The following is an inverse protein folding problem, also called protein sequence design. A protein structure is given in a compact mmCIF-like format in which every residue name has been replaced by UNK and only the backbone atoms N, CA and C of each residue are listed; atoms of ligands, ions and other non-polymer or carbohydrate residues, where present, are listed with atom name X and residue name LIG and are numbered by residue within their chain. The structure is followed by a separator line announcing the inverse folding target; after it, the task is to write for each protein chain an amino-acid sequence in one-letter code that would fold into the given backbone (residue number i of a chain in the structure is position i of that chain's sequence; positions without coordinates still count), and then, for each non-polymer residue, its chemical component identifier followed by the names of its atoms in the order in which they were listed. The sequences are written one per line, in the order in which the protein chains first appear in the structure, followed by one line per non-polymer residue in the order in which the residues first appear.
data_IF_706967068200
#
_entry.id   IF_706967068200
#
_cell.length_a   1.000
_cell.length_b   1.000
_cell.length_c   1.000
_cell.angle_alpha   90.00
_cell.angle_beta   90.00
_cell.angle_gamma   90.00
#
_symmetry.space_group_name_H-M   'P 1'
#
loop_
_entity.id
_entity.type
_entity.pdbx_description
1 polymer ?
#
# COMPACT_ATOMS: atom_id res chain seq x y z
N UNK A 1 27.47 7.21 -2.62
CA UNK A 1 26.53 6.79 -2.26
C UNK A 1 25.99 6.77 -0.46
N UNK A 2 27.05 7.02 0.30
CA UNK A 2 26.35 7.26 1.96
C UNK A 2 25.25 8.55 1.67
N UNK A 3 26.00 9.60 1.45
CA UNK A 3 25.23 10.92 1.88
C UNK A 3 23.33 10.57 0.99
N UNK A 4 23.02 9.64 0.03
CA UNK A 4 21.66 9.74 -0.75
C UNK A 4 21.15 8.86 0.65
N UNK A 5 21.48 7.48 1.22
CA UNK A 5 20.72 6.96 2.03
C UNK A 5 20.64 7.93 3.11
N UNK A 6 21.04 9.13 3.98
CA UNK A 6 21.10 9.60 4.77
C UNK A 6 19.90 10.34 4.43
N UNK A 7 19.78 11.01 3.40
CA UNK A 7 18.52 11.65 2.62
C UNK A 7 17.52 11.43 3.04
N UNK A 8 17.03 9.95 2.37
CA UNK A 8 16.03 9.04 2.52
C UNK A 8 15.83 7.94 3.77
N UNK A 9 16.67 8.14 4.54
CA UNK A 9 16.07 7.68 6.06
C UNK A 9 15.67 9.05 6.50
N UNK A 10 16.56 9.88 6.79
CA UNK A 10 15.99 11.57 7.15
C UNK A 10 14.34 11.99 6.71
N UNK A 11 14.13 11.99 5.63
CA UNK A 11 12.73 11.95 4.78
C UNK A 11 11.45 10.96 5.36
N UNK A 12 11.84 9.86 5.57
CA UNK A 12 11.25 8.56 6.58
C UNK A 12 10.65 8.78 7.71
N UNK A 13 11.89 9.06 8.45
CA UNK A 13 11.58 9.58 9.48
C UNK A 13 10.65 11.06 10.05
N UNK A 14 10.45 11.80 9.25
CA UNK A 14 9.91 12.97 9.04
C UNK A 14 8.64 12.43 8.44
N UNK A 15 8.34 12.35 7.78
CA UNK A 15 7.39 11.64 7.40
C UNK A 15 6.50 10.37 8.14
N UNK A 16 6.95 9.94 9.00
CA UNK A 16 6.82 8.89 10.47
C UNK A 16 6.31 9.94 11.01
N UNK A 17 7.02 10.95 11.29
CA UNK A 17 6.54 11.60 12.75
C UNK A 17 5.59 12.47 12.05
N UNK A 18 5.40 12.77 11.09
CA UNK A 18 4.50 14.05 10.75
C UNK A 18 3.13 13.07 10.96
N UNK A 19 3.38 12.02 10.54
CA UNK A 19 2.04 11.15 10.30
C UNK A 19 1.48 10.56 11.78
N UNK A 20 2.37 9.93 13.05
CA UNK A 20 2.51 9.80 14.05
C UNK A 20 1.56 11.07 14.68
N UNK A 21 2.10 12.26 14.65
CA UNK A 21 1.23 12.92 14.91
C UNK A 21 0.24 13.52 14.90
N UNK A 22 -0.16 13.20 13.36
CA UNK A 22 -1.68 13.15 12.70
C UNK A 22 -1.98 11.76 13.33
N UNK A 23 -1.99 10.85 13.89
CA UNK A 23 -2.60 9.92 14.36
C UNK A 23 -3.16 10.00 15.47
N UNK A 24 -1.95 10.96 16.23
CA UNK A 24 -1.69 10.90 18.02
C UNK A 24 -3.31 11.90 18.10
N UNK A 25 -3.32 12.74 16.99
CA UNK A 25 -4.23 13.80 17.58
C UNK A 25 -5.98 13.46 16.72
N UNK A 26 -5.79 12.09 16.75
CA UNK A 26 -7.40 11.12 16.40
C UNK A 26 -7.38 10.32 17.26
N UNK A 27 -7.04 9.85 18.16
CA UNK A 27 -7.12 8.77 19.02
C UNK A 27 -6.86 7.18 18.37
N UNK A 28 -5.67 7.53 17.66
CA UNK A 28 -5.28 6.55 16.82
C UNK A 28 -3.93 6.43 17.02
N UNK A 29 -3.11 5.13 17.40
CA UNK A 29 -1.97 4.83 17.44
C UNK A 29 -1.05 3.89 16.59
N UNK A 30 -0.01 3.99 15.69
CA UNK A 30 0.27 3.07 14.86
C UNK A 30 1.20 2.01 15.84
N UNK A 31 1.42 0.98 15.25
CA UNK A 31 1.57 -0.63 16.25
C UNK A 31 2.59 -1.10 14.93
N UNK A 32 2.92 -0.83 13.80
CA UNK A 32 3.93 -1.31 13.24
C UNK A 32 3.70 -0.23 11.50
N UNK A 33 4.66 0.03 10.81
CA UNK A 33 4.35 0.31 9.48
C UNK A 33 5.24 -0.64 8.49
N UNK A 34 4.05 -1.24 7.58
CA UNK A 34 4.65 -2.21 6.65
C UNK A 34 5.82 -1.72 5.65
N UNK A 35 6.02 -0.70 5.23
CA UNK A 35 7.08 -0.06 4.94
C UNK A 35 8.56 -0.18 5.49
N UNK A 36 8.57 -0.28 6.25
CA UNK A 36 9.85 -0.72 7.15
C UNK A 36 10.26 -1.85 6.77
N UNK A 37 9.03 -2.48 6.93
CA UNK A 37 9.21 -4.28 6.98
C UNK A 37 9.85 -4.89 5.60
N UNK A 38 8.97 -4.06 4.70
CA UNK A 38 8.75 -4.25 2.85
C UNK A 38 10.51 -4.54 2.54
N UNK A 39 11.75 -4.31 2.90
CA UNK A 39 13.17 -4.67 2.56
C UNK A 39 13.63 -6.21 3.37
N UNK A 40 12.65 -6.55 4.10
CA UNK A 40 13.02 -7.71 5.09
C UNK A 40 12.14 -9.08 4.81
N UNK A 41 13.25 -9.73 3.66
CA UNK A 41 12.87 -11.04 2.80
C UNK A 41 12.57 -12.20 3.57
N UNK A 42 12.80 -12.37 4.49
CA UNK A 42 12.47 -13.26 5.43
C UNK A 42 10.37 -12.89 5.93
N UNK A 43 10.19 -11.75 6.29
CA UNK A 43 9.13 -11.49 6.67
C UNK A 43 8.27 -10.98 5.70
N UNK A 44 8.69 -10.88 4.24
CA UNK A 44 7.87 -10.74 2.75
C UNK A 44 7.89 -10.97 1.84
N UNK A 45 6.87 -11.74 1.35
CA UNK A 45 6.75 -12.55 0.00
C UNK A 45 6.34 -11.64 -1.22
N UNK A 46 7.44 -11.34 -2.56
CA UNK A 46 7.10 -10.99 -3.78
C UNK A 46 6.57 -11.77 -4.62
N UNK A 47 5.70 -11.40 -5.45
CA UNK A 47 5.33 -12.19 -6.69
C UNK A 47 4.85 -11.06 -7.94
N UNK A 48 5.51 -11.62 -8.79
CA UNK A 48 5.23 -10.46 -10.03
C UNK A 48 5.68 -11.36 -11.42
N UNK A 49 4.99 -10.67 -12.89
CA UNK A 49 5.43 -11.27 -14.02
C UNK A 49 6.35 -10.63 -14.51
N UNK A 50 7.14 -9.50 -13.74
CA UNK A 50 8.24 -8.48 -13.85
C UNK A 50 9.50 -9.05 -12.64
N UNK A 51 10.73 -8.55 -13.08
CA UNK A 51 11.38 -8.71 -12.70
C UNK A 51 11.07 -7.67 -11.46
N UNK A 52 11.79 -8.46 -10.10
CA UNK A 52 11.30 -7.98 -8.91
C UNK A 52 11.55 -6.13 -8.64
N UNK A 53 12.72 -5.94 -8.95
CA UNK A 53 13.41 -4.56 -9.01
C UNK A 53 12.64 -3.67 -9.69
N UNK A 54 11.66 -3.97 -11.02
CA UNK A 54 10.94 -3.41 -11.66
C UNK A 54 9.19 -3.32 -10.93
N UNK A 55 9.02 -4.38 -10.45
CA UNK A 55 7.95 -4.36 -10.17
C UNK A 55 7.15 -3.66 -8.67
N UNK A 56 8.26 -3.86 -7.75
CA UNK A 56 8.39 -3.17 -6.59
C UNK A 56 9.66 -2.03 -6.92
N UNK A 57 9.11 -1.32 -5.20
CA UNK A 57 9.76 -0.41 -4.89
C UNK A 57 9.33 0.34 -3.73
N UNK A 58 10.25 0.62 -2.79
CA UNK A 58 9.79 1.26 -1.65
C UNK A 58 10.51 2.67 -1.08
N UNK A 59 9.88 4.25 -1.20
CA UNK A 59 10.52 5.22 -0.85
C UNK A 59 9.37 6.33 -0.42
N UNK A 60 10.06 7.30 -0.78
CA UNK A 60 8.87 8.80 -0.69
C UNK A 60 8.07 8.29 -1.64
N UNK A 61 6.62 8.57 -1.77
CA UNK A 61 5.98 9.25 -3.12
C UNK A 61 4.68 9.93 -3.13
N UNK A 62 4.73 11.29 -4.23
CA UNK A 62 4.02 12.75 -4.18
C UNK A 62 2.89 12.54 -4.82
N UNK A 63 1.99 12.65 -4.47
CA UNK A 63 0.60 12.70 -5.05
C UNK A 63 -0.17 14.17 -4.29
N UNK A 64 -0.63 14.96 -5.46
CA UNK A 64 -0.87 16.32 -5.47
C UNK A 64 -0.27 16.65 -4.52
N UNK A 65 0.88 17.05 -4.33
CA UNK A 65 1.49 17.57 -3.43
C UNK A 65 1.89 17.06 -2.36
N UNK A 66 1.14 16.17 -2.01
CA UNK A 66 1.04 15.58 -0.70
C UNK A 66 2.58 14.06 -0.84
N UNK A 67 3.38 14.30 0.02
CA UNK A 67 4.52 13.45 0.39
C UNK A 67 4.39 11.88 1.52
N UNK A 68 3.95 10.46 0.49
CA UNK A 68 3.95 9.48 2.11
C UNK A 68 5.14 8.13 1.44
N UNK A 69 5.46 7.74 2.46
CA UNK A 69 6.19 6.39 2.47
C UNK A 69 4.95 5.82 1.53
N UNK A 70 5.80 4.81 0.96
CA UNK A 70 5.29 4.18 0.02
C UNK A 70 5.34 2.83 -0.49
N UNK A 71 5.01 1.86 -1.29
CA UNK A 71 5.32 0.66 -1.98
C UNK A 71 4.32 1.24 -3.37
N UNK A 72 5.57 1.12 -4.36
CA UNK A 72 5.06 1.18 -5.52
C UNK A 72 4.60 -0.30 -5.86
N UNK A 73 3.82 -0.65 -6.85
CA UNK A 73 3.94 -2.11 -7.27
C UNK A 73 3.69 -2.07 -8.20
N UNK A 74 4.14 -2.34 -9.54
CA UNK A 74 3.91 -2.43 -10.97
C UNK A 74 2.11 -3.85 -11.08
N UNK A 75 0.93 -3.76 -11.25
CA UNK A 75 0.12 -4.93 -11.85
C UNK A 75 1.45 -5.67 -12.83
N UNK A 76 0.86 -7.26 -12.74
CA UNK A 76 -0.02 -7.77 -11.80
C UNK A 76 0.87 -8.26 -10.79
N UNK A 77 0.94 -7.88 -9.45
CA UNK A 77 1.87 -8.31 -8.57
C UNK A 77 1.27 -8.55 -7.40
N UNK A 78 1.65 -9.31 -6.44
CA UNK A 78 1.40 -9.57 -5.14
C UNK A 78 2.70 -9.42 -4.02
N UNK A 79 1.88 -8.98 -3.10
CA UNK A 79 2.93 -8.82 -2.00
C UNK A 79 2.33 -8.81 -0.88
N UNK A 80 2.91 -10.42 0.17
CA UNK A 80 2.57 -10.54 1.37
C UNK A 80 3.49 -10.34 2.62
N UNK A 81 3.37 -9.75 3.67
CA UNK A 81 3.60 -9.60 5.02
C UNK A 81 3.46 -10.96 5.85
N UNK A 82 3.89 -11.97 6.28
CA UNK A 82 4.01 -12.93 6.84
C UNK A 82 4.17 -12.71 8.57
N UNK A 83 2.69 -13.10 8.93
CA UNK A 83 3.04 -13.70 10.46
C UNK A 83 2.73 -12.86 11.22
N UNK A 84 2.08 -11.07 10.66
CA UNK A 84 1.88 -9.78 10.88
C UNK A 84 0.84 -10.32 12.25
N UNK A 85 1.11 -9.91 13.54
CA UNK A 85 0.43 -10.06 15.00
C UNK A 85 -0.43 -8.90 14.84
N UNK A 86 -2.16 -9.31 14.81
CA UNK A 86 -2.79 -7.97 14.31
C UNK A 86 -3.28 -7.94 16.28
N UNK A 87 -3.58 -7.01 16.27
CA UNK A 87 -3.68 -5.94 17.71
C UNK A 87 -5.22 -6.26 18.09
N UNK A 88 -5.47 -5.76 19.41
CA UNK A 88 -6.96 -5.81 19.76
C UNK A 88 -7.48 -3.95 18.84
N UNK A 89 -8.60 -3.97 18.61
CA UNK A 89 -8.99 -2.91 17.62
C UNK A 89 -8.04 -2.50 16.68
N UNK A 90 -7.36 -3.62 15.91
CA UNK A 90 -6.34 -3.64 15.27
C UNK A 90 -7.54 -3.03 13.42
N UNK A 91 -6.28 -2.08 13.08
CA UNK A 91 -7.31 -1.97 11.90
C UNK A 91 -5.53 -1.59 10.40
N UNK A 92 -5.54 -2.15 9.13
CA UNK A 92 -5.09 -1.50 8.10
C UNK A 92 -5.07 -0.12 8.24
N UNK A 93 -4.61 1.29 7.81
CA UNK A 93 -4.74 2.31 7.20
C UNK A 93 -3.50 2.09 6.00
N UNK A 94 -4.36 2.56 5.30
CA UNK A 94 -3.63 2.73 3.81
C UNK A 94 -4.01 3.80 2.77
N UNK A 95 -3.25 4.44 2.37
CA UNK A 95 -4.09 5.53 0.97
C UNK A 95 -3.41 4.92 -0.38
N UNK A 96 -4.45 4.69 -1.75
CA UNK A 96 -4.04 4.49 -2.52
C UNK A 96 -3.53 5.65 -3.48
N UNK A 97 -3.31 5.34 -5.16
CA UNK A 97 -2.83 6.21 -5.86
C UNK A 97 -2.59 5.49 -7.10
N UNK A 98 -2.75 6.02 -8.52
CA UNK A 98 -1.84 5.76 -9.35
C UNK A 98 -1.26 7.10 -9.26
N UNK A 99 0.20 7.21 -9.57
CA UNK A 99 1.17 8.35 -9.73
C UNK A 99 0.78 9.17 -10.87
N UNK A 100 1.09 10.29 -11.00
CA UNK A 100 0.77 11.63 -11.56
C UNK A 100 0.58 11.60 -12.91
N UNK A 101 1.83 11.08 -13.12
CA UNK A 101 2.51 10.75 -14.79
C UNK A 101 1.71 10.17 -15.00
N UNK A 102 0.80 9.33 -14.85
CA UNK A 102 -0.24 8.20 -15.45
C UNK A 102 -1.31 8.79 -15.66
N UNK A 103 -1.99 10.07 -15.51
CA UNK A 103 -2.94 10.95 -15.05
C UNK A 103 -3.53 11.11 -16.80
N UNK A 104 -2.45 11.76 -17.51
CA UNK A 104 -2.88 12.09 -18.61
C UNK A 104 -2.10 11.26 -20.30
N UNK A 105 -2.16 10.18 -19.50
CA UNK A 105 -1.63 9.26 -20.61
C UNK A 105 -2.36 8.94 -21.18
N UNK A 106 -2.58 8.34 -22.69
CA UNK A 106 -3.73 7.43 -23.20
C UNK A 106 -3.54 6.20 -22.97
N UNK A 107 -4.59 5.38 -22.31
CA UNK A 107 -5.02 3.96 -22.84
C UNK A 107 -4.93 3.69 -21.32
N UNK A 108 -4.54 4.82 -20.28
CA UNK A 108 -5.10 4.09 -18.87
C UNK A 108 -6.14 3.82 -18.38
N UNK A 109 -6.66 2.56 -17.84
CA UNK A 109 -8.09 2.28 -17.34
C UNK A 109 -8.10 2.03 -15.77
N UNK A 110 -6.70 2.45 -15.14
CA UNK A 110 -6.99 2.51 -13.58
C UNK A 110 -6.09 1.33 -13.09
N UNK A 111 -5.85 0.76 -11.95
CA UNK A 111 -5.74 -0.21 -11.53
C UNK A 111 -6.76 -0.89 -10.25
N UNK A 112 -6.48 -2.05 -10.03
CA UNK A 112 -7.76 -2.50 -8.89
C UNK A 112 -6.77 -3.15 -7.65
N UNK A 113 -6.90 -2.06 -7.26
CA UNK A 113 -6.06 -2.58 -5.33
C UNK A 113 -7.27 -3.60 -4.56
N UNK A 114 -6.26 -4.79 -4.39
CA UNK A 114 -7.32 -5.50 -3.57
C UNK A 114 -6.26 -6.38 -1.84
N UNK A 115 -6.88 -6.12 -1.17
CA UNK A 115 -6.11 -6.53 0.04
C UNK A 115 -7.05 -7.44 0.92
N UNK A 116 -6.48 -8.39 1.51
CA UNK A 116 -6.93 -9.28 2.18
C UNK A 116 -5.90 -9.83 3.41
N UNK A 117 -6.33 -10.94 4.26
CA UNK A 117 -5.46 -11.60 5.44
C UNK A 117 -5.56 -13.08 5.06
N UNK A 118 -4.87 -13.77 5.57
CA UNK A 118 -4.97 -15.08 4.97
C UNK A 118 -4.22 -16.06 6.85
N UNK A 119 -4.45 -16.88 7.19
CA UNK A 119 -3.64 -17.77 8.02
C UNK A 119 -3.17 -19.14 7.71
N UNK A 120 -3.25 -18.79 6.77
CA UNK A 120 -2.41 -20.05 5.49
C UNK A 120 -3.45 -21.52 4.96
N UNK A 121 -4.42 -20.91 5.03
CA UNK A 121 -5.73 -22.32 5.25
C UNK A 121 -6.59 -21.36 4.41
N UNK A 122 -7.03 -20.13 4.55
CA UNK A 122 -8.13 -19.73 4.11
C UNK A 122 -7.85 -18.19 4.00
N UNK A 123 -8.23 -17.50 2.93
CA UNK A 123 -8.08 -16.43 2.10
C UNK A 123 -9.41 -15.32 2.83
N UNK A 124 -9.52 -14.36 3.65
CA UNK A 124 -10.39 -13.15 3.46
C UNK A 124 -10.52 -12.01 2.67
N UNK A 125 -10.65 -11.60 1.32
CA UNK A 125 -10.75 -10.33 1.12
C UNK A 125 -11.22 -9.24 2.15
N UNK A 126 -10.50 -7.98 1.68
CA UNK A 126 -10.86 -6.99 3.16
C UNK A 126 -11.14 -5.81 2.27
N UNK A 127 -10.72 -5.77 1.49
CA UNK A 127 -10.41 -4.69 0.45
C UNK A 127 -10.84 -5.03 -0.91
N UNK A 128 -11.40 -4.67 -2.14
CA UNK A 128 -11.50 -4.76 -3.44
C UNK A 128 -12.28 -2.83 -4.26
N UNK A 129 -10.73 -2.41 -4.65
CA UNK A 129 -11.54 -0.82 -4.92
C UNK A 129 -10.36 -0.38 -6.41
N UNK A 130 -11.32 -0.25 -6.87
CA UNK A 130 -10.36 0.58 -8.28
C UNK A 130 -10.05 1.82 -8.31
N UNK A 131 -8.67 1.82 -8.76
CA UNK A 131 -8.54 3.62 -9.19
C UNK A 131 -8.16 3.90 -10.35
N UNK A 132 -8.54 4.73 -10.86
CA UNK A 132 -8.66 5.19 -11.99
C UNK A 132 -8.93 6.45 -12.65
N UNK A 133 -7.72 7.33 -12.20
CA UNK A 133 -7.11 8.79 -12.40
C UNK A 133 -7.28 9.38 -14.05
N UNK A 134 -6.90 8.35 -14.87
CA UNK A 134 -7.50 9.02 -15.97
C UNK A 134 -8.77 9.52 -16.23
N UNK A 135 -9.78 8.19 -16.14
CA UNK A 135 -10.94 8.35 -16.34
C UNK A 135 -11.94 9.10 -14.95
N UNK A 136 -11.39 9.09 -13.91
CA UNK A 136 -11.90 9.27 -12.87
C UNK A 136 -11.25 10.75 -12.24
N UNK A 137 -11.50 12.11 -12.35
CA UNK A 137 -10.68 13.01 -11.97
C UNK A 137 -10.22 12.92 -10.16
N UNK A 138 -11.80 12.23 -9.56
CA UNK A 138 -12.29 11.98 -7.99
C UNK A 138 -10.55 11.68 -7.41
N UNK A 139 -10.23 10.13 -8.56
CA UNK A 139 -9.33 9.49 -7.59
C UNK A 139 -8.24 9.89 -8.07
N UNK A 140 -7.60 11.50 -8.52
CA UNK A 140 -6.37 12.07 -8.91
C UNK A 140 -6.19 12.94 -7.24
N UNK A 141 -6.16 11.45 -6.44
CA UNK A 141 -5.77 12.10 -4.85
C UNK A 141 -5.39 10.57 -4.22
N UNK A 142 -4.66 10.77 -2.88
CA UNK A 142 -4.57 9.95 -2.16
C UNK A 142 -5.85 9.26 -1.62
N UNK A 143 -6.09 8.30 -2.03
CA UNK A 143 -7.63 7.57 -1.80
C UNK A 143 -7.34 7.16 -0.42
N UNK A 144 -7.84 7.54 0.88
CA UNK A 144 -7.73 6.74 2.23
C UNK A 144 -8.33 5.55 2.17
N UNK A 145 -7.86 4.37 3.20
CA UNK A 145 -8.91 3.83 3.24
C UNK A 145 -8.60 3.28 4.99
N UNK A 146 -9.52 2.83 5.49
CA UNK A 146 -9.25 2.00 6.91
C UNK A 146 -9.91 1.20 7.10
N UNK A 147 -9.18 -0.10 7.50
CA UNK A 147 -9.98 -1.94 6.90
C UNK A 147 -9.86 -2.11 8.31
N UNK A 148 -10.77 -2.77 9.42
CA UNK A 148 -11.51 -3.34 10.13
C UNK A 148 -10.60 -4.76 10.39
N UNK A 149 -9.72 -5.01 10.74
CA UNK A 149 -8.95 -6.12 11.28
C UNK A 149 -9.15 -6.48 12.77
N UNK A 150 -10.25 -5.75 13.50
CA UNK A 150 -10.69 -6.90 14.94
C UNK A 150 -10.93 -8.17 14.88
N UNK A 151 -11.61 -8.59 14.35
CA UNK A 151 -11.94 -10.16 13.58
C UNK A 151 -10.95 -11.09 13.87
N UNK A 152 -9.84 -10.55 13.88
CA UNK A 152 -8.37 -11.39 13.39
C UNK A 152 -7.32 -10.86 14.76
N UNK A 153 -8.23 -10.14 15.79
CA UNK A 153 -7.59 -9.80 17.11
C UNK A 153 -6.60 -10.71 17.93
N UNK A 154 -5.11 -10.44 18.27
CA UNK A 154 -4.29 -11.74 18.99
C UNK A 154 -3.42 -12.42 17.87
N UNK A 155 -4.08 -12.50 16.58
CA UNK A 155 -3.84 -13.77 15.47
C UNK A 155 -2.67 -13.63 14.65
N UNK A 156 -2.14 -14.46 14.42
CA UNK A 156 -0.92 -13.95 13.61
C UNK A 156 -1.79 -14.35 12.27
N UNK A 157 -1.84 -13.40 11.28
CA UNK A 157 -1.92 -13.29 9.91
C UNK A 157 -0.88 -13.17 9.14
N UNK A 158 -1.33 -13.73 7.83
CA UNK A 158 -0.54 -13.24 6.31
C UNK A 158 -1.12 -11.90 5.42
N UNK A 159 -0.36 -10.59 5.70
CA UNK A 159 -1.47 -9.78 5.12
C UNK A 159 -0.66 -9.60 3.26
N UNK A 160 -2.07 -9.02 2.97
CA UNK A 160 -2.07 -10.16 1.24
C UNK A 160 -2.22 -8.68 0.57
N UNK A 161 -1.48 -7.66 -0.02
CA UNK A 161 -1.89 -6.70 -1.21
C UNK A 161 -1.28 -7.38 -2.11
N UNK A 162 -2.72 -6.94 -3.41
CA UNK A 162 -2.34 -6.85 -4.73
C UNK A 162 -2.69 -6.26 -5.73
N UNK A 163 -2.10 -5.23 -6.67
CA UNK A 163 -2.23 -4.60 -7.73
C UNK A 163 -2.67 -5.73 -8.61
N UNK A 164 -3.66 -5.21 -9.67
CA UNK A 164 -4.59 -5.79 -11.19
C UNK A 164 -4.65 -4.11 -11.68
N UNK A 165 -4.24 -4.91 -13.00
CA UNK A 165 -4.06 -4.10 -14.61
C UNK A 165 -5.91 -4.00 -15.32
N UNK A 166 -6.23 -4.94 -14.53
CA UNK A 166 -8.06 -5.06 -15.13
C UNK A 166 -9.16 -5.23 -14.08
N UNK A 167 -9.97 -4.60 -14.42
CA UNK A 167 -11.48 -5.54 -13.84
C UNK A 167 -11.74 -6.64 -14.74
N UNK A 168 -12.28 -7.31 -13.78
CA UNK A 168 -12.71 -8.45 -13.95
C UNK A 168 -13.69 -8.46 -15.26
N UNK A 169 -13.64 -8.96 -16.32
CA UNK A 169 -14.27 -9.45 -17.60
C UNK A 169 -13.42 -8.36 -18.80
N UNK A 170 -12.71 -7.38 -18.32
CA UNK A 170 -11.75 -6.36 -19.69
C UNK A 170 -10.60 -7.54 -19.88
N UNK A 171 -10.17 -6.97 -20.80
CA UNK A 171 -8.81 -7.53 -21.48
C UNK A 171 -7.70 -6.69 -20.79
N UNK A 172 -6.62 -7.56 -20.35
CA UNK A 172 -5.21 -7.44 -19.47
C UNK A 172 -5.17 -5.62 -19.99
N UNK A 173 -4.61 -4.43 -19.82
CA UNK A 173 -4.02 -3.25 -19.99
C UNK A 173 -2.80 -2.52 -18.86
N UNK A 174 -1.72 -2.90 -19.06
CA UNK A 174 -1.02 -2.89 -18.31
C UNK A 174 -0.61 -1.64 -18.10
N UNK A 175 -0.89 -0.62 -19.03
CA UNK A 175 -0.65 0.67 -19.79
C UNK A 175 -0.10 1.96 -18.85
N UNK A 176 0.01 2.38 -17.72
CA UNK A 176 0.13 3.53 -17.13
C UNK A 176 -0.51 3.16 -15.61
N UNK A 177 -0.15 1.97 -14.98
CA UNK A 177 -0.66 1.27 -13.91
C UNK A 177 0.33 1.51 -12.91
N UNK A 178 0.75 2.52 -13.10
CA UNK A 178 1.73 3.22 -12.04
C UNK A 178 1.14 3.32 -10.58
N UNK A 179 0.86 1.73 -9.58
CA UNK A 179 -0.16 1.48 -8.44
C UNK A 179 1.04 1.98 -7.49
N UNK A 180 0.35 2.72 -6.16
CA UNK A 180 1.06 2.90 -4.80
C UNK A 180 0.30 2.58 -3.91
N UNK A 181 0.90 2.04 -2.71
CA UNK A 181 0.19 1.77 -1.46
C UNK A 181 0.54 2.52 -0.80
N UNK A 182 0.60 3.69 -0.18
CA UNK A 182 1.26 4.71 0.70
C UNK A 182 0.60 5.03 2.07
N UNK A 183 1.79 5.00 3.37
CA UNK A 183 1.46 4.80 3.91
C UNK A 183 1.31 3.48 4.35
N UNK A 184 0.92 2.41 4.59
CA UNK A 184 0.37 1.03 4.88
C UNK A 184 1.09 0.83 6.55
N UNK A 185 0.07 0.60 7.30
CA UNK A 185 0.52 0.77 9.02
C UNK A 185 -0.72 0.09 9.63
N UNK A 186 -0.01 -0.83 10.32
CA UNK A 186 -1.24 -1.14 11.30
C UNK A 186 -1.57 -0.63 12.42
N UNK A 187 -2.73 -0.17 12.64
CA UNK A 187 -2.94 0.84 13.70
C UNK A 187 -3.55 0.27 14.95
N UNK A 188 -4.11 0.79 15.82
CA UNK A 188 -4.96 0.71 17.10
C UNK A 188 -6.23 1.92 16.96
N UNK A 189 -7.23 1.53 17.13
CA UNK A 189 -8.39 2.74 17.22
C UNK A 189 -8.51 2.73 19.09
N UNK A 190 -9.03 4.18 19.70
CA UNK A 190 -8.94 4.09 21.14
C UNK A 190 -10.14 4.56 20.91
#
# INVERSE_FOLDING_TARGET
MKRSYIIVAVVLVVAAAAFYLYTKNRGVRVVEYLVAIFPDDARTEKRSTLPREVAYKAGPETIKGETRPGIFMHPNSRLIFHKVTIPDSGHLRVFLAVKEEAWERPGGDGVLFRFGVSDGRQYDELLNQHVDPANNPADRQWVAQDIDLSAYAGQQMDLIFNTQDSLPRRPPNPSNDFAVWGAPAIVVKH
#
